data_IF_236034784224
#
_entry.id   IF_236034784224
#
_cell.length_a   1.000
_cell.length_b   1.000
_cell.length_c   1.000
_cell.angle_alpha   90.00
_cell.angle_beta   90.00
_cell.angle_gamma   90.00
#
_symmetry.space_group_name_H-M   'P 1'
#
loop_
_entity.id
_entity.type
_entity.pdbx_description
1 polymer ?
#
# COMPACT_ATOMS: atom_id res chain seq x y z
N UNK A 1 16.78 -29.19 -4.62
CA UNK A 1 16.11 -28.65 -2.89
C UNK A 1 17.21 -29.53 -2.29
N UNK A 2 18.25 -28.46 -0.84
CA UNK A 2 18.61 -29.24 -0.37
C UNK A 2 18.30 -28.69 1.28
N UNK A 3 18.90 -29.46 1.88
CA UNK A 3 18.64 -29.09 3.41
C UNK A 3 20.22 -27.74 3.75
N UNK A 4 19.59 -27.14 5.05
CA UNK A 4 20.87 -25.91 4.96
C UNK A 4 20.66 -26.51 6.68
N UNK A 5 22.07 -25.90 7.24
CA UNK A 5 22.36 -26.38 8.38
C UNK A 5 23.04 -25.04 9.17
N UNK A 6 21.99 -24.13 10.07
CA UNK A 6 22.06 -23.42 10.56
C UNK A 6 21.88 -22.66 12.16
N UNK A 7 22.12 -21.92 13.08
CA UNK A 7 22.27 -21.61 13.73
C UNK A 7 20.52 -20.94 14.16
N UNK A 8 21.01 -20.07 13.56
CA UNK A 8 19.36 -18.87 13.90
C UNK A 8 18.35 -19.11 12.55
N UNK A 9 17.10 -18.66 12.20
CA UNK A 9 16.94 -18.56 11.17
C UNK A 9 15.70 -17.00 11.00
N UNK A 10 16.13 -15.83 9.98
CA UNK A 10 15.00 -14.99 10.26
C UNK A 10 13.97 -15.20 9.21
N UNK A 11 12.98 -15.20 9.47
CA UNK A 11 11.50 -15.26 8.63
C UNK A 11 11.14 -13.76 8.41
N UNK A 12 11.59 -13.77 6.92
CA UNK A 12 11.35 -12.04 6.31
C UNK A 12 10.73 -12.47 5.11
N UNK A 13 9.93 -12.66 4.81
CA UNK A 13 9.37 -13.32 3.87
C UNK A 13 7.91 -12.67 3.10
N UNK A 14 7.80 -11.35 3.23
CA UNK A 14 6.56 -10.09 3.06
C UNK A 14 5.32 -10.86 3.04
N UNK A 15 4.45 -10.65 1.76
CA UNK A 15 3.33 -11.38 2.06
C UNK A 15 2.92 -12.28 2.45
N UNK A 16 4.15 -13.68 2.10
CA UNK A 16 4.55 -14.79 2.09
C UNK A 16 4.45 -15.54 4.03
N UNK A 17 4.55 -14.66 4.73
CA UNK A 17 4.50 -14.71 5.31
C UNK A 17 3.10 -15.71 6.39
N UNK A 18 1.65 -15.74 5.48
CA UNK A 18 1.07 -16.73 6.12
C UNK A 18 1.17 -18.32 6.08
N UNK A 19 1.91 -18.26 4.84
CA UNK A 19 2.40 -19.62 4.82
C UNK A 19 3.42 -20.17 5.40
N UNK A 20 4.29 -19.32 6.31
CA UNK A 20 4.90 -19.27 7.20
C UNK A 20 3.92 -19.90 8.62
N UNK A 21 3.19 -19.30 8.70
CA UNK A 21 2.27 -19.13 10.06
C UNK A 21 1.56 -20.27 9.65
N UNK A 22 1.12 -20.84 8.66
CA UNK A 22 0.36 -22.28 8.55
C UNK A 22 1.55 -23.65 8.95
N UNK A 23 2.71 -23.42 8.29
CA UNK A 23 3.82 -24.43 8.51
C UNK A 23 3.97 -24.48 9.80
N UNK A 24 4.07 -23.35 10.78
CA UNK A 24 4.76 -22.87 11.93
C UNK A 24 2.82 -23.50 12.98
N UNK A 25 1.45 -24.10 12.21
CA UNK A 25 0.73 -24.07 13.23
C UNK A 25 0.28 -23.09 14.00
N UNK A 26 0.36 -21.84 13.14
CA UNK A 26 0.01 -20.34 14.44
C UNK A 26 -1.49 -20.21 13.69
N UNK A 27 -1.79 -20.17 15.24
CA UNK A 27 -3.24 -19.49 14.54
C UNK A 27 -4.00 -18.38 13.59
N UNK A 28 -4.96 -18.52 12.80
CA UNK A 28 -5.53 -17.65 11.79
C UNK A 28 -5.91 -16.47 12.08
N UNK A 29 -6.76 -16.88 13.23
CA UNK A 29 -7.50 -15.85 13.74
C UNK A 29 -6.76 -15.24 15.08
N UNK A 30 -6.77 -14.24 16.10
CA UNK A 30 -6.38 -13.62 17.00
C UNK A 30 -7.58 -13.09 17.70
N UNK A 31 -7.57 -12.53 19.39
CA UNK A 31 -8.22 -11.87 19.51
C UNK A 31 -7.66 -10.46 20.20
N UNK A 32 -8.20 -9.27 19.10
CA UNK A 32 -7.74 -8.30 19.13
C UNK A 32 -8.10 -7.17 20.27
N UNK A 33 -7.66 -6.55 21.49
CA UNK A 33 -8.40 -5.88 22.02
C UNK A 33 -8.71 -4.00 21.87
N UNK A 34 -9.97 -3.78 21.49
CA UNK A 34 -9.88 -2.39 21.24
C UNK A 34 -10.76 -1.95 22.43
N UNK A 35 -10.04 -1.02 23.25
CA UNK A 35 -10.56 -0.59 24.57
C UNK A 35 -11.11 -1.39 25.34
N UNK A 36 -12.69 -1.41 25.92
CA UNK A 36 -13.34 -2.45 26.43
C UNK A 36 -13.62 -3.80 25.88
N UNK A 37 -13.55 -3.77 24.39
CA UNK A 37 -14.01 -4.51 23.39
C UNK A 37 -13.22 -5.91 23.25
N UNK A 38 -13.12 -7.20 22.81
CA UNK A 38 -12.16 -7.88 22.47
C UNK A 38 -13.14 -8.10 21.07
N UNK A 39 -12.25 -8.58 19.98
CA UNK A 39 -12.83 -8.81 18.45
C UNK A 39 -12.24 -9.53 18.11
N UNK A 40 -12.41 -10.89 17.36
CA UNK A 40 -11.77 -11.85 16.91
C UNK A 40 -11.62 -11.31 15.36
N UNK A 41 -10.35 -11.31 14.74
CA UNK A 41 -10.06 -10.90 13.23
C UNK A 41 -8.66 -11.79 13.04
N UNK A 42 -8.55 -11.90 11.62
CA UNK A 42 -7.59 -12.92 10.93
C UNK A 42 -6.28 -11.95 11.21
N UNK A 43 -5.07 -12.77 11.62
CA UNK A 43 -3.86 -12.09 11.80
C UNK A 43 -3.71 -11.05 10.80
N UNK A 44 -3.51 -11.75 9.43
CA UNK A 44 -2.89 -11.48 8.13
C UNK A 44 -4.20 -10.72 7.56
N UNK A 45 -4.06 -9.62 7.03
CA UNK A 45 -5.04 -9.26 6.06
C UNK A 45 -3.86 -8.87 4.74
N UNK A 46 -4.68 -8.62 3.11
CA UNK A 46 -4.06 -8.38 2.28
C UNK A 46 -4.64 -7.18 1.98
N UNK A 47 -3.70 -6.36 1.19
CA UNK A 47 -4.20 -5.26 0.50
C UNK A 47 -2.90 -4.80 -0.56
N UNK A 48 -4.29 -5.05 -1.92
CA UNK A 48 -3.34 -4.50 -3.39
C UNK A 48 -3.62 -3.11 -3.42
N UNK A 49 -1.87 -2.80 -3.25
CA UNK A 49 -1.29 -1.47 -3.41
C UNK A 49 -1.07 -1.28 -4.42
N UNK A 50 -1.63 -0.07 -5.37
CA UNK A 50 -1.16 0.94 -6.19
C UNK A 50 -0.61 1.67 -6.16
N UNK A 51 0.32 2.28 -6.95
CA UNK A 51 1.49 3.30 -7.06
C UNK A 51 1.39 3.51 -8.61
N UNK A 52 1.07 5.38 -8.67
CA UNK A 52 1.03 5.90 -9.72
C UNK A 52 2.25 7.23 -10.01
N UNK A 53 2.69 7.84 -11.00
CA UNK A 53 3.28 8.58 -11.48
C UNK A 53 2.98 9.93 -12.12
N UNK A 54 2.71 11.29 -11.52
CA UNK A 54 1.90 12.29 -12.85
C UNK A 54 3.61 13.15 -12.85
N UNK A 55 3.56 12.65 -14.78
CA UNK A 55 4.71 13.48 -15.11
C UNK A 55 4.43 15.22 -15.08
N UNK A 56 4.35 16.09 -14.03
CA UNK A 56 4.20 17.26 -14.29
C UNK A 56 5.16 18.39 -14.66
N UNK A 57 6.45 17.83 -14.66
CA UNK A 57 7.91 19.02 -14.51
C UNK A 57 7.61 19.85 -13.41
N UNK A 58 9.34 20.25 -13.24
CA UNK A 58 9.81 21.25 -12.20
C UNK A 58 8.90 21.97 -11.79
N UNK A 59 8.10 22.92 -12.18
CA UNK A 59 7.48 23.98 -12.04
C UNK A 59 6.08 23.29 -11.26
N UNK A 60 6.20 22.28 -10.99
CA UNK A 60 4.77 21.70 -10.13
C UNK A 60 5.60 20.93 -8.53
N UNK A 61 6.65 21.07 -8.92
CA UNK A 61 7.45 19.86 -7.60
C UNK A 61 7.62 20.95 -6.67
N UNK A 62 7.71 22.00 -6.78
CA UNK A 62 8.36 22.90 -5.31
C UNK A 62 6.99 23.70 -4.94
N UNK A 63 6.79 24.13 -3.70
CA UNK A 63 6.43 24.67 -2.78
C UNK A 63 6.64 26.40 -3.49
N UNK A 64 5.67 27.18 -2.97
CA UNK A 64 5.54 28.80 -3.74
C UNK A 64 6.95 29.29 -2.92
N UNK A 65 7.86 28.90 -1.94
CA UNK A 65 8.62 29.39 -1.08
C UNK A 65 10.11 28.47 -1.86
N UNK A 66 9.90 27.42 -3.22
CA UNK A 66 11.08 26.85 -3.51
C UNK A 66 11.11 25.95 -3.11
N UNK A 67 10.89 24.97 -2.03
CA UNK A 67 11.53 24.14 -1.45
C UNK A 67 10.49 22.26 -2.10
N UNK A 68 11.14 21.70 -1.78
CA UNK A 68 10.53 20.50 -2.32
C UNK A 68 9.47 19.96 -1.08
N UNK A 69 8.49 19.74 -1.48
CA UNK A 69 7.48 19.54 -0.32
C UNK A 69 7.91 17.92 0.46
N UNK A 70 6.80 17.57 1.23
CA UNK A 70 7.62 16.39 2.27
C UNK A 70 6.73 15.38 1.75
N UNK A 71 6.89 13.54 1.72
CA UNK A 71 5.33 13.13 1.70
C UNK A 71 4.27 13.76 2.33
N UNK A 72 2.95 13.83 1.79
CA UNK A 72 1.36 14.30 1.44
C UNK A 72 1.07 12.93 1.86
N UNK A 73 0.03 12.54 3.51
CA UNK A 73 -0.94 12.10 3.42
C UNK A 73 -2.45 12.92 3.92
N UNK A 74 -3.37 12.30 3.58
CA UNK A 74 -4.98 13.05 3.05
C UNK A 74 -5.45 11.55 3.36
N UNK A 75 -6.13 11.45 4.74
CA UNK A 75 -7.64 11.49 4.20
C UNK A 75 -9.24 12.20 4.40
N UNK A 76 -10.35 11.68 3.86
CA UNK A 76 -11.14 12.76 3.22
C UNK A 76 -12.36 11.28 3.44
N UNK A 77 -13.55 12.08 4.24
CA UNK A 77 -15.03 11.70 4.33
C UNK A 77 -15.29 12.59 3.23
N UNK A 78 -15.02 13.51 2.54
CA UNK A 78 -16.10 14.40 1.35
C UNK A 78 -15.98 13.48 0.40
N UNK A 79 -17.23 13.50 -0.52
CA UNK A 79 -17.54 12.95 -1.94
C UNK A 79 -16.07 13.29 -2.83
N UNK A 80 -15.62 12.47 -3.59
CA UNK A 80 -14.68 12.74 -4.71
C UNK A 80 -15.66 12.58 -6.20
N UNK A 81 -15.22 13.72 -6.71
CA UNK A 81 -15.55 14.27 -7.90
C UNK A 81 -14.39 13.82 -9.02
N UNK A 82 -14.55 13.24 -10.19
CA UNK A 82 -13.83 13.34 -11.18
C UNK A 82 -13.15 14.74 -11.99
N UNK A 83 -11.78 14.54 -11.98
CA UNK A 83 -11.33 16.05 -12.33
C UNK A 83 -11.36 15.65 -14.04
N UNK A 84 -12.00 14.87 -14.68
CA UNK A 84 -12.06 14.89 -16.35
C UNK A 84 -13.73 15.15 -16.85
N UNK A 85 -15.14 14.94 -15.82
CA UNK A 85 -15.64 15.02 -16.16
C UNK A 85 -16.94 15.64 -14.54
N UNK A 86 -16.47 15.85 -13.64
CA UNK A 86 -17.11 16.00 -12.28
C UNK A 86 -18.09 15.04 -12.15
N UNK A 87 -18.37 13.97 -12.87
CA UNK A 87 -19.05 12.84 -12.43
C UNK A 87 -18.69 12.00 -10.63
N UNK A 88 -19.25 11.54 -10.12
CA UNK A 88 -18.97 11.31 -8.58
C UNK A 88 -18.11 9.99 -8.77
N UNK A 89 -16.89 10.02 -8.32
CA UNK A 89 -16.12 8.61 -7.93
C UNK A 89 -16.53 7.97 -7.00
N UNK A 90 -16.69 8.56 -5.58
CA UNK A 90 -17.15 7.95 -4.71
C UNK A 90 -17.65 8.78 -3.51
N UNK A 91 -18.50 8.37 -2.82
CA UNK A 91 -19.06 9.06 -1.50
C UNK A 91 -18.91 8.11 -0.16
N UNK A 92 -17.73 7.54 0.07
CA UNK A 92 -16.78 6.59 0.95
C UNK A 92 -16.05 7.50 1.61
N UNK A 93 -15.55 6.91 2.62
CA UNK A 93 -14.10 7.26 2.52
C UNK A 93 -13.07 6.86 1.75
N UNK A 94 -11.57 7.93 1.58
CA UNK A 94 -10.97 7.63 0.45
C UNK A 94 -10.00 8.62 1.20
N UNK A 95 -8.63 7.81 0.93
CA UNK A 95 -7.10 8.43 1.03
C UNK A 95 -5.80 8.17 -0.14
N UNK A 96 -5.48 9.05 0.14
CA UNK A 96 -4.32 9.13 -0.86
C UNK A 96 -2.76 9.52 -0.28
N UNK A 97 -1.89 8.97 -0.69
CA UNK A 97 -0.40 9.74 -0.38
C UNK A 97 -0.22 10.12 -1.35
N UNK A 98 1.22 11.29 -1.24
CA UNK A 98 1.95 11.35 -2.55
C UNK A 98 2.96 12.41 -1.89
N UNK A 99 4.07 12.40 -2.91
CA UNK A 99 5.27 12.85 -2.96
C UNK A 99 6.36 13.05 -4.29
N UNK A 100 7.11 14.34 -4.51
CA UNK A 100 7.59 14.66 -5.32
C UNK A 100 8.65 12.89 -5.91
N UNK A 101 8.36 12.91 -6.96
CA UNK A 101 9.49 11.77 -7.73
C UNK A 101 10.50 13.02 -8.46
N UNK A 102 11.81 12.63 -8.40
CA UNK A 102 13.09 13.63 -8.86
C UNK A 102 14.08 12.73 -9.35
N UNK A 103 13.57 11.80 -9.61
CA UNK A 103 14.57 10.81 -9.78
C UNK A 103 14.53 10.13 -11.67
N UNK A 104 13.34 9.74 -12.02
CA UNK A 104 13.50 9.53 -13.12
C UNK A 104 12.23 10.38 -14.20
N UNK A 105 11.28 10.74 -13.55
CA UNK A 105 10.01 11.53 -14.20
C UNK A 105 9.76 12.81 -13.90
N UNK A 106 10.61 13.50 -12.96
CA UNK A 106 10.61 15.08 -12.56
C UNK A 106 8.87 14.77 -12.79
N UNK A 107 8.13 14.38 -11.42
CA UNK A 107 6.40 14.08 -10.91
C UNK A 107 5.97 14.44 -9.72
N UNK A 108 5.14 13.70 -9.51
CA UNK A 108 4.60 13.35 -8.28
C UNK A 108 4.29 11.69 -8.49
N UNK A 109 4.51 10.89 -7.39
CA UNK A 109 4.29 9.71 -7.18
C UNK A 109 3.20 9.08 -5.95
N UNK A 110 2.64 9.10 -5.89
CA UNK A 110 2.30 8.23 -4.93
C UNK A 110 0.90 7.08 -5.25
N UNK A 111 0.26 6.82 -3.97
CA UNK A 111 -0.47 5.81 -4.22
C UNK A 111 -1.99 6.13 -3.46
N UNK A 112 -3.28 5.15 -3.40
CA UNK A 112 -4.95 5.44 -2.78
C UNK A 112 -4.61 4.10 -2.27
N UNK A 113 -6.09 4.68 -0.71
CA UNK A 113 -6.76 3.28 -1.13
C UNK A 113 -8.40 4.00 -1.84
N UNK A 114 -8.82 3.64 -1.65
CA UNK A 114 -9.54 1.91 -1.18
C UNK A 114 -9.06 0.61 -1.87
N UNK A 115 -8.50 0.66 -2.79
CA UNK A 115 -8.09 -0.64 -3.40
C UNK A 115 -7.04 -1.57 -2.51
N UNK A 116 -7.93 -1.78 -1.94
CA UNK A 116 -7.96 -3.07 -0.84
C UNK A 116 -8.35 -4.27 -1.27
N UNK A 117 -7.56 -5.18 -1.20
CA UNK A 117 -8.06 -6.82 -1.14
C UNK A 117 -8.80 -6.96 -0.21
N UNK A 118 -9.89 -6.93 0.41
CA UNK A 118 -10.40 -7.03 1.81
C UNK A 118 -10.87 -8.33 1.87
N UNK A 119 -10.24 -9.21 1.05
CA UNK A 119 -10.69 -10.94 0.98
C UNK A 119 -10.31 -11.77 2.18
N UNK A 120 -10.40 -12.57 2.78
CA UNK A 120 -9.77 -13.80 3.13
C UNK A 120 -8.26 -14.29 2.72
N UNK A 121 -7.66 -14.54 3.56
CA UNK A 121 -6.50 -14.73 2.94
C UNK A 121 -6.33 -15.94 1.84
N UNK A 122 -7.13 -16.48 2.39
CA UNK A 122 -6.86 -18.36 1.85
C UNK A 122 -7.39 -18.12 0.21
N UNK A 123 -8.10 -16.71 -0.03
CA UNK A 123 -8.65 -16.17 -1.26
C UNK A 123 -7.86 -15.72 -2.25
N UNK A 124 -6.55 -15.30 -1.90
CA UNK A 124 -5.61 -14.28 -2.77
C UNK A 124 -4.96 -15.14 -3.08
N UNK A 125 -4.40 -14.81 -4.35
CA UNK A 125 -3.36 -15.47 -4.74
C UNK A 125 -2.60 -14.86 -4.89
N UNK A 126 -1.53 -14.98 -4.26
CA UNK A 126 0.16 -14.62 -4.51
C UNK A 126 1.19 -15.31 -5.38
N UNK A 127 1.23 -14.31 -6.16
CA UNK A 127 1.92 -15.03 -7.54
C UNK A 127 3.47 -14.88 -7.18
N UNK A 128 4.33 -16.05 -7.35
CA UNK A 128 5.64 -15.88 -6.78
C UNK A 128 6.65 -14.84 -7.52
N UNK A 129 6.19 -14.79 -8.29
CA UNK A 129 7.14 -13.49 -9.68
C UNK A 129 6.77 -12.72 -9.19
N UNK A 130 5.86 -12.22 -8.55
CA UNK A 130 5.67 -11.04 -8.06
C UNK A 130 5.29 -9.68 -8.84
N UNK A 131 6.49 -8.62 -9.20
CA UNK A 131 6.17 -7.27 -10.38
C UNK A 131 5.60 -7.92 -11.91
N UNK A 132 5.85 -8.82 -11.93
CA UNK A 132 5.82 -9.58 -13.58
C UNK A 132 4.13 -10.14 -13.91
N UNK A 133 3.57 -10.07 -12.37
CA UNK A 133 2.04 -10.63 -12.70
C UNK A 133 1.37 -9.17 -13.27
N UNK A 134 0.42 -9.12 -14.32
CA UNK A 134 -0.66 -8.67 -14.80
C UNK A 134 -1.66 -8.43 -13.44
N UNK A 135 -1.82 -9.01 -12.33
CA UNK A 135 -2.53 -8.12 -11.48
C UNK A 135 -2.13 -7.38 -10.67
N UNK A 136 -0.73 -7.24 -10.68
CA UNK A 136 -0.01 -6.29 -9.80
C UNK A 136 0.09 -5.24 -10.56
N UNK A 137 -0.36 -4.60 -11.92
CA UNK A 137 -0.05 -3.87 -13.30
C UNK A 137 -1.58 -2.83 -12.22
N UNK A 138 -1.22 -1.49 -12.50
CA UNK A 138 -2.40 -0.61 -12.17
C UNK A 138 -3.47 -0.23 -13.00
N UNK A 139 -4.59 0.28 -12.50
CA UNK A 139 -5.71 0.03 -13.04
C UNK A 139 -6.10 1.38 -13.53
N UNK A 140 -6.88 1.64 -14.81
CA UNK A 140 -7.30 3.13 -15.25
C UNK A 140 -8.70 3.13 -14.22
N UNK A 141 -8.86 2.46 -13.60
CA UNK A 141 -9.72 3.20 -12.45
C UNK A 141 -9.04 4.01 -11.20
N UNK A 142 -8.15 2.94 -10.88
CA UNK A 142 -6.66 3.54 -9.77
C UNK A 142 -6.09 5.32 -10.52
N UNK A 143 -5.57 4.75 -11.88
CA UNK A 143 -4.93 6.25 -12.45
C UNK A 143 -6.05 7.15 -12.31
N UNK A 144 -7.44 7.40 -12.52
CA UNK A 144 -8.90 8.03 -12.90
C UNK A 144 -9.23 8.63 -10.86
N UNK A 145 -8.90 8.03 -10.43
CA UNK A 145 -9.33 7.89 -8.72
C UNK A 145 -8.03 8.87 -8.13
N UNK A 146 -6.88 8.15 -8.35
CA UNK A 146 -5.72 8.74 -7.55
C UNK A 146 -5.39 10.39 -8.28
N UNK A 147 -6.01 10.54 -9.36
CA UNK A 147 -5.36 12.13 -10.43
C UNK A 147 -6.05 13.09 -9.78
N UNK A 148 -7.74 12.75 -9.76
CA UNK A 148 -8.81 13.55 -9.05
C UNK A 148 -8.89 13.39 -7.77
N UNK A 149 -8.06 12.77 -7.10
CA UNK A 149 -7.68 12.89 -5.58
C UNK A 149 -7.05 13.99 -5.28
N UNK A 150 -5.98 14.28 -6.32
CA UNK A 150 -4.21 14.80 -6.43
C UNK A 150 -5.19 16.19 -6.55
N UNK A 151 -6.33 16.35 -7.53
CA UNK A 151 -6.96 17.96 -8.18
C UNK A 151 -7.99 18.37 -6.83
N UNK A 152 -8.54 17.45 -6.42
CA UNK A 152 -8.82 17.51 -5.10
C UNK A 152 -8.29 18.51 -3.88
N UNK A 153 -7.48 17.91 -3.51
CA UNK A 153 -6.28 17.92 -2.83
C UNK A 153 -5.97 19.80 -2.92
N UNK A 154 -5.12 19.73 -4.27
CA UNK A 154 -4.21 20.53 -4.54
C UNK A 154 -4.77 21.35 -5.98
N UNK A 155 -5.23 22.26 -6.06
CA UNK A 155 -5.82 22.96 -7.36
C UNK A 155 -4.45 23.22 -8.71
N UNK A 156 -3.70 22.69 -8.03
CA UNK A 156 -2.03 23.14 -9.18
C UNK A 156 -2.85 21.73 -9.79
N UNK A 157 -2.75 20.88 -9.38
CA UNK A 157 -3.45 19.24 -10.18
C UNK A 157 -4.29 19.39 -10.87
N UNK A 158 -5.28 20.24 -10.89
CA UNK A 158 -6.72 20.29 -11.45
C UNK A 158 -6.30 20.50 -13.28
N UNK A 159 -7.07 19.47 -13.77
CA UNK A 159 -6.79 19.18 -15.15
C UNK A 159 -5.68 18.21 -15.77
N UNK A 160 -4.41 18.34 -15.03
CA UNK A 160 -3.43 17.19 -14.98
C UNK A 160 -3.47 15.31 -15.10
N UNK A 161 -4.54 15.27 -15.11
CA UNK A 161 -5.16 13.63 -15.09
C UNK A 161 -4.52 13.01 -16.20
N UNK A 162 -4.45 13.99 -17.37
CA UNK A 162 -3.74 13.13 -18.66
C UNK A 162 -2.22 13.06 -18.78
N UNK A 163 -1.58 13.78 -17.65
CA UNK A 163 -0.06 13.71 -17.30
C UNK A 163 0.52 12.24 -16.40
N UNK A 164 -0.56 11.50 -16.16
CA UNK A 164 -0.73 10.11 -15.61
C UNK A 164 0.12 9.45 -16.11
N UNK A 165 1.07 8.95 -15.86
CA UNK A 165 1.99 7.49 -16.48
C UNK A 165 2.26 6.12 -15.87
N UNK A 166 1.16 5.45 -16.49
CA UNK A 166 0.96 3.82 -16.35
C UNK A 166 2.68 3.47 -15.98
N UNK A 167 2.31 2.71 -15.39
CA UNK A 167 3.52 2.17 -14.38
C UNK A 167 3.56 0.93 -14.06
N UNK A 168 4.31 -0.83 -14.07
CA UNK A 168 4.09 -1.24 -13.38
C UNK A 168 4.17 -1.06 -11.71
N UNK A 169 3.33 -0.59 -10.88
CA UNK A 169 3.57 -0.25 -10.02
C UNK A 169 3.09 -0.49 -8.33
N UNK A 170 1.96 -1.54 -8.73
CA UNK A 170 1.77 -2.32 -7.96
C UNK A 170 2.00 -3.62 -7.39
N UNK A 171 1.56 -4.12 -5.58
CA UNK A 171 2.08 -4.65 -4.60
C UNK A 171 1.26 -5.88 -4.11
N UNK A 172 1.35 -6.44 -3.31
CA UNK A 172 0.71 -6.87 -2.37
C UNK A 172 1.20 -6.80 -1.22
N UNK A 173 0.47 -6.34 -0.01
CA UNK A 173 0.96 -5.99 1.13
C UNK A 173 0.11 -6.73 2.10
N UNK A 174 0.69 -7.07 3.04
CA UNK A 174 0.55 -8.00 4.03
C UNK A 174 0.35 -7.28 5.27
N UNK A 175 -0.78 -7.12 6.10
CA UNK A 175 -0.89 -6.14 7.38
C UNK A 175 -1.38 -7.12 8.37
N UNK A 176 -0.84 -6.71 9.76
CA UNK A 176 -1.81 -7.21 10.79
C UNK A 176 -2.47 -6.14 11.11
N UNK A 177 -3.76 -6.62 12.21
CA UNK A 177 -5.17 -5.86 12.85
C UNK A 177 -4.89 -4.79 13.23
N UNK A 178 -3.71 -4.54 13.69
CA UNK A 178 -3.65 -3.43 15.08
C UNK A 178 -2.74 -2.54 14.14
N UNK A 179 -2.17 -2.63 12.69
CA UNK A 179 -1.57 -2.02 11.76
C UNK A 179 0.00 -1.77 12.81
N UNK A 180 0.93 -2.35 13.43
CA UNK A 180 1.91 -2.86 13.91
C UNK A 180 3.06 -3.72 13.38
N UNK A 181 4.18 -3.45 12.97
CA UNK A 181 5.20 -4.93 12.28
C UNK A 181 5.05 -5.76 13.21
N UNK A 182 5.41 -6.90 12.93
CA UNK A 182 5.36 -7.82 14.12
C UNK A 182 7.32 -8.22 14.05
N UNK A 183 8.12 -8.17 14.68
CA UNK A 183 9.52 -8.13 15.57
C UNK A 183 9.71 -8.89 16.56
N UNK A 184 9.78 -10.35 16.41
CA UNK A 184 9.46 -11.24 17.65
C UNK A 184 10.40 -12.72 17.00
N UNK A 185 10.41 -13.49 18.60
CA UNK A 185 11.09 -14.67 18.29
C UNK A 185 9.98 -15.71 18.03
N UNK A 186 9.83 -16.60 17.27
CA UNK A 186 8.37 -17.45 16.80
C UNK A 186 8.59 -18.64 17.98
N UNK A 187 9.58 -19.35 17.70
CA UNK A 187 10.38 -20.24 19.07
C UNK A 187 11.81 -20.06 19.27
N UNK A 188 12.27 -20.97 19.78
CA UNK A 188 13.94 -20.82 19.95
C UNK A 188 14.70 -20.76 18.74
N UNK A 189 15.30 -19.97 18.83
CA UNK A 189 16.40 -19.49 17.58
C UNK A 189 15.32 -19.42 16.06
N UNK A 190 14.60 -19.32 15.83
CA UNK A 190 13.48 -18.75 14.70
C UNK A 190 13.19 -17.10 15.37
N UNK A 191 13.30 -16.12 14.10
CA UNK A 191 12.87 -14.47 14.42
C UNK A 191 12.35 -14.30 13.32
N UNK A 192 11.00 -14.00 13.52
CA UNK A 192 9.92 -13.17 12.28
C UNK A 192 10.40 -11.54 12.26
N UNK A 193 10.66 -11.39 10.78
CA UNK A 193 10.09 -9.89 10.59
C UNK A 193 9.33 -9.75 9.28
N UNK A 194 8.40 -9.76 10.06
CA UNK A 194 6.64 -9.69 9.46
C UNK A 194 6.47 -8.17 9.34
N UNK A 195 6.68 -7.40 8.52
CA UNK A 195 5.66 -5.59 8.21
C UNK A 195 5.79 -5.30 6.87
N UNK A 196 4.32 -5.05 6.45
CA UNK A 196 4.27 -4.36 5.40
C UNK A 196 3.13 -3.07 5.55
N UNK A 197 3.05 -2.75 7.35
CA UNK A 197 2.53 -2.32 7.45
C UNK A 197 3.37 -0.35 7.57
N UNK A 198 2.87 0.53 6.26
CA UNK A 198 2.54 1.73 6.57
C UNK A 198 3.83 2.19 6.01
N UNK A 199 4.90 1.40 5.39
CA UNK A 199 5.96 1.52 5.20
C UNK A 199 7.41 1.74 6.36
N UNK A 200 7.09 1.12 7.40
CA UNK A 200 8.53 0.93 8.28
C UNK A 200 9.32 0.16 7.89
N UNK A 201 9.31 -0.45 6.78
CA UNK A 201 10.34 -1.23 5.63
C UNK A 201 11.54 -0.07 5.94
N UNK A 202 11.48 1.28 6.47
CA UNK A 202 12.51 2.39 6.27
C UNK A 202 13.39 2.46 7.64
N UNK A 203 12.50 1.67 8.59
CA UNK A 203 13.31 1.59 10.17
C UNK A 203 14.47 0.73 9.94
#
# INVERSE_FOLDING_TARGET
LGTIECEQVVVAVGPWIYKIWEMLELPKEISVKYGETKKNQNMWKYWFLQEGVMNVGDGFLKTDDGKMPPLIHVDSDQPLYSDRDKSLITDKMWGIYYKPDICENLGIQGGAAPFKVDNKVEEVKIDPYGLQSKDYQTTDDFAHMWSSALAHCQKRFEGKSKQYKQGPSGGLGCFTPDSFPVFDKFCENVYVIADSNHGYKMM
#
